data_IF_763296237398
#
_entry.id   IF_763296237398
#
_cell.length_a   1.000
_cell.length_b   1.000
_cell.length_c   1.000
_cell.angle_alpha   90.00
_cell.angle_beta   90.00
_cell.angle_gamma   90.00
#
_symmetry.space_group_name_H-M   'P 1'
#
loop_
_entity.id
_entity.type
_entity.pdbx_description
1 polymer ?
#
# COMPACT_ATOMS: atom_id res chain seq x y z
N UNK A 1 4.93 19.43 -0.40
CA UNK A 1 3.60 18.53 0.60
C UNK A 1 3.15 16.91 0.60
N UNK A 2 3.26 16.18 1.02
CA UNK A 2 3.34 14.80 1.50
C UNK A 2 2.18 14.34 1.17
N UNK A 3 1.79 13.09 1.67
CA UNK A 3 0.60 12.47 1.51
C UNK A 3 0.97 10.90 1.59
N UNK A 4 -0.74 10.31 1.58
CA UNK A 4 -0.42 8.39 1.33
C UNK A 4 -1.48 8.44 0.90
N UNK A 5 -1.81 6.96 0.53
CA UNK A 5 -3.06 6.62 0.21
C UNK A 5 -2.95 6.27 -1.75
N UNK A 6 -1.90 7.35 -2.14
CA UNK A 6 -2.26 6.64 -3.72
C UNK A 6 -3.53 7.16 -4.26
N UNK A 7 -4.17 8.03 -3.71
CA UNK A 7 -5.76 8.22 -3.93
C UNK A 7 -5.61 8.99 -5.58
N UNK A 8 -6.43 8.20 -5.99
CA UNK A 8 -6.52 8.87 -7.52
C UNK A 8 -6.18 10.72 -7.60
N UNK A 9 -6.77 11.40 -7.14
CA UNK A 9 -6.82 12.57 -7.00
C UNK A 9 -5.61 13.17 -6.82
N UNK A 10 -5.06 12.48 -5.44
CA UNK A 10 -3.11 12.85 -5.25
C UNK A 10 -2.56 12.42 -6.00
N UNK A 11 -2.33 11.36 -7.00
CA UNK A 11 -1.85 10.84 -8.11
C UNK A 11 -2.05 11.56 -9.27
N UNK A 12 -2.88 12.25 -9.27
CA UNK A 12 -2.99 13.04 -10.53
C UNK A 12 -1.96 14.69 -10.27
N UNK A 13 -2.31 14.78 -8.92
CA UNK A 13 -1.65 16.35 -8.43
C UNK A 13 -0.25 15.64 -8.02
N UNK A 14 0.18 14.64 -8.13
CA UNK A 14 1.80 14.32 -8.37
C UNK A 14 2.26 14.66 -9.55
N UNK A 15 1.55 14.41 -10.14
CA UNK A 15 1.73 13.94 -11.93
C UNK A 15 1.66 15.73 -12.29
N UNK A 16 0.79 16.67 -11.91
CA UNK A 16 0.45 18.21 -12.25
C UNK A 16 1.53 18.82 -11.58
N UNK A 17 2.15 18.48 -10.69
CA UNK A 17 3.63 18.90 -9.69
C UNK A 17 2.82 19.70 -8.33
N UNK A 18 1.13 19.62 -8.19
CA UNK A 18 0.77 20.25 -6.77
C UNK A 18 1.01 19.17 -5.64
N UNK A 19 1.35 18.14 -5.66
CA UNK A 19 1.02 17.46 -4.68
C UNK A 19 3.06 16.63 -4.78
N UNK A 20 3.77 16.74 -3.92
CA UNK A 20 5.39 16.79 -3.87
C UNK A 20 5.76 14.94 -4.04
N UNK A 21 4.32 14.07 -3.34
CA UNK A 21 4.57 12.43 -3.07
C UNK A 21 3.44 12.23 -2.67
N UNK A 22 3.30 10.71 -2.37
CA UNK A 22 2.19 10.03 -1.34
C UNK A 22 3.56 8.51 -1.15
N UNK A 23 2.80 8.18 -0.27
CA UNK A 23 3.56 6.95 -0.01
C UNK A 23 2.26 5.93 -0.28
N UNK A 24 3.21 5.23 -1.14
CA UNK A 24 1.92 3.90 -1.59
C UNK A 24 2.42 2.94 -0.52
N UNK A 25 0.87 2.30 -0.13
CA UNK A 25 0.45 1.12 0.83
C UNK A 25 -0.43 0.43 -0.05
N UNK A 26 -0.10 -1.29 -0.54
CA UNK A 26 -0.53 -2.13 -1.48
C UNK A 26 -1.58 -2.36 -0.75
N UNK A 27 -3.01 -1.63 -0.70
CA UNK A 27 -4.06 -2.44 -0.40
C UNK A 27 -4.39 -4.14 -0.67
N UNK A 28 -3.83 -4.64 -1.63
CA UNK A 28 -4.05 -5.60 -2.45
C UNK A 28 -3.59 -6.65 -1.17
N UNK A 29 -1.61 -6.08 -1.16
CA UNK A 29 -1.12 -7.31 -0.21
C UNK A 29 -2.04 -7.04 1.21
N UNK A 30 -1.99 -6.06 1.56
CA UNK A 30 -2.70 -6.28 3.26
C UNK A 30 -4.26 -7.12 2.92
N UNK A 31 -4.90 -7.07 2.05
CA UNK A 31 -6.30 -7.79 1.56
C UNK A 31 -6.00 -8.71 1.49
N UNK A 32 -4.49 -9.75 0.99
CA UNK A 32 -4.50 -11.05 0.76
C UNK A 32 -3.71 -11.47 2.30
N UNK A 33 -2.47 -10.54 2.72
CA UNK A 33 -2.22 -11.05 4.05
C UNK A 33 -3.50 -10.81 5.34
N UNK A 34 -4.98 -10.36 5.20
CA UNK A 34 -6.12 -10.30 6.13
C UNK A 34 -6.84 -11.51 5.81
N UNK A 35 -6.87 -11.86 4.45
CA UNK A 35 -7.45 -13.27 3.92
C UNK A 35 -7.00 -14.35 4.39
N UNK A 36 -5.32 -14.68 3.91
CA UNK A 36 -4.64 -15.44 4.71
C UNK A 36 -4.86 -15.96 6.37
N UNK A 37 -4.53 -15.01 6.64
CA UNK A 37 -4.68 -14.50 8.37
C UNK A 37 -6.37 -15.43 8.79
N UNK A 38 -7.34 -14.77 8.12
CA UNK A 38 -8.60 -15.84 8.59
C UNK A 38 -8.69 -16.89 7.91
N UNK A 39 -8.34 -17.40 6.59
CA UNK A 39 -8.60 -19.10 6.50
C UNK A 39 -7.62 -19.96 7.27
N UNK A 40 -6.20 -19.51 7.98
CA UNK A 40 -5.29 -20.11 8.68
C UNK A 40 -6.52 -19.89 10.14
N UNK A 41 -7.25 -19.27 10.50
CA UNK A 41 -7.63 -19.32 12.01
C UNK A 41 -8.87 -20.44 12.05
N UNK A 42 -9.27 -20.32 10.36
CA UNK A 42 -10.81 -21.25 10.61
C UNK A 42 -10.54 -22.40 10.12
N UNK A 43 -8.92 -22.96 10.05
CA UNK A 43 -8.53 -24.26 10.00
C UNK A 43 -7.65 -24.81 10.96
N UNK A 44 -8.31 -23.63 12.38
CA UNK A 44 -7.59 -24.17 13.25
C UNK A 44 -6.20 -23.81 13.40
N UNK A 45 -5.32 -23.45 12.67
CA UNK A 45 -3.81 -23.23 12.34
C UNK A 45 -3.51 -21.80 12.94
N UNK A 46 -2.15 -21.51 13.42
CA UNK A 46 -1.51 -20.01 14.22
C UNK A 46 -1.25 -19.32 12.68
N UNK A 47 -1.98 -17.96 12.30
CA UNK A 47 -0.99 -17.55 11.14
C UNK A 47 0.08 -17.06 11.60
N UNK A 48 1.18 -16.77 10.31
CA UNK A 48 2.41 -16.35 10.37
C UNK A 48 2.37 -14.89 10.88
N UNK A 49 3.28 -14.80 11.88
CA UNK A 49 3.20 -13.34 12.10
C UNK A 49 4.81 -13.29 12.54
N UNK A 50 5.77 -12.44 11.46
CA UNK A 50 6.77 -12.68 11.75
C UNK A 50 7.22 -11.56 12.89
N UNK A 51 6.89 -10.42 12.88
CA UNK A 51 6.92 -9.41 13.63
C UNK A 51 5.74 -9.45 14.68
N UNK A 52 5.74 -8.38 15.77
CA UNK A 52 5.19 -7.95 16.72
C UNK A 52 5.18 -6.67 17.34
N UNK A 53 4.00 -5.99 17.59
CA UNK A 53 3.15 -4.70 17.95
C UNK A 53 2.87 -4.67 19.06
N UNK A 54 3.78 -3.62 19.67
CA UNK A 54 3.48 -3.37 21.68
C UNK A 54 1.55 -2.39 21.13
N UNK A 55 1.31 -3.16 21.87
CA UNK A 55 -0.51 -1.92 21.99
C UNK A 55 -0.76 -1.13 23.08
N UNK A 56 0.32 -1.34 24.52
CA UNK A 56 0.23 -1.21 25.68
C UNK A 56 0.10 -2.00 26.65
N UNK A 57 -0.43 -3.12 26.28
CA UNK A 57 -0.59 -4.28 27.37
C UNK A 57 0.01 -5.96 26.73
N UNK A 58 -0.19 -6.24 25.65
CA UNK A 58 0.65 -7.26 24.83
C UNK A 58 1.78 -6.86 23.71
N UNK A 59 2.65 -7.59 22.88
CA UNK A 59 3.07 -7.80 22.18
C UNK A 59 2.44 -8.10 20.91
N UNK A 60 1.53 -7.74 20.12
CA UNK A 60 0.44 -8.54 18.91
C UNK A 60 1.24 -8.89 18.47
N UNK A 61 1.00 -10.08 17.89
CA UNK A 61 1.94 -10.70 16.46
C UNK A 61 1.25 -10.11 15.57
N UNK A 62 2.21 -9.83 14.82
CA UNK A 62 1.92 -8.51 13.31
C UNK A 62 2.75 -9.05 12.18
N UNK A 63 2.02 -8.95 10.74
CA UNK A 63 2.70 -8.90 9.49
C UNK A 63 2.47 -7.75 9.05
N UNK A 64 3.65 -7.15 8.74
CA UNK A 64 3.94 -5.43 7.79
C UNK A 64 4.16 -5.63 6.49
N UNK A 65 3.13 -4.93 5.82
CA UNK A 65 3.54 -4.98 4.50
C UNK A 65 4.07 -3.75 4.39
N UNK A 66 5.65 -3.35 3.17
CA UNK A 66 5.89 -2.85 3.05
C UNK A 66 5.24 -1.23 2.12
N UNK A 67 6.05 -0.29 2.06
CA UNK A 67 5.93 0.87 1.41
C UNK A 67 6.61 1.15 0.86
N UNK A 68 6.32 2.02 0.15
CA UNK A 68 6.81 2.99 -1.16
C UNK A 68 6.51 4.25 -1.37
N UNK A 69 6.86 4.81 -1.04
CA UNK A 69 7.41 6.79 -1.90
C UNK A 69 7.24 7.02 -3.15
N UNK A 70 5.87 7.73 -3.67
CA UNK A 70 5.57 7.51 -5.02
C UNK A 70 5.94 9.26 -5.59
N UNK A 71 7.23 9.53 -6.51
CA UNK A 71 6.75 11.03 -6.82
C UNK A 71 6.75 10.83 -8.14
N UNK A 72 6.60 11.61 -8.61
CA UNK A 72 6.67 11.94 -10.43
C UNK A 72 7.54 11.16 -11.13
N UNK A 73 8.82 10.65 -10.50
CA UNK A 73 9.72 10.13 -11.01
C UNK A 73 9.59 8.10 -11.30
N UNK A 74 8.72 7.81 -10.51
CA UNK A 74 8.52 6.69 -10.21
C UNK A 74 6.60 6.09 -10.34
N UNK A 75 6.08 7.27 -10.69
CA UNK A 75 4.51 7.06 -10.18
C UNK A 75 4.16 5.61 -11.26
N UNK A 76 4.71 5.70 -12.73
CA UNK A 76 4.21 4.47 -13.75
C UNK A 76 4.73 3.22 -13.25
N UNK A 77 6.21 2.98 -12.82
CA UNK A 77 6.68 2.16 -12.30
C UNK A 77 5.62 1.28 -10.84
N UNK A 78 5.54 2.10 -9.84
CA UNK A 78 5.00 1.87 -8.84
C UNK A 78 3.26 1.79 -8.43
N UNK A 79 2.29 2.35 -9.56
CA UNK A 79 0.79 2.38 -9.61
C UNK A 79 0.28 1.60 -11.28
N UNK A 80 1.15 1.88 -12.15
CA UNK A 80 0.70 1.35 -13.35
C UNK A 80 1.67 0.06 -13.72
N UNK A 81 2.57 -0.06 -13.76
CA UNK A 81 3.37 -1.11 -14.49
C UNK A 81 3.26 -2.40 -13.27
N UNK A 82 2.79 -1.95 -11.54
CA UNK A 82 2.26 -2.53 -10.71
C UNK A 82 1.19 -3.02 -10.74
N UNK A 83 0.00 -2.92 -11.89
CA UNK A 83 -1.14 -3.05 -12.37
C UNK A 83 -2.20 -2.98 -11.17
N UNK A 84 -1.83 -1.64 -10.46
CA UNK A 84 -2.89 -1.28 -9.47
C UNK A 84 -3.96 -0.47 -9.49
N UNK A 85 -3.37 0.69 -10.52
CA UNK A 85 -4.26 1.31 -11.39
C UNK A 85 -3.99 1.37 -13.21
N UNK A 86 -5.23 2.10 -13.79
CA UNK A 86 -4.57 1.70 -15.39
C UNK A 86 -4.00 3.39 -15.97
N UNK A 87 -3.40 3.04 -16.40
CA UNK A 87 -2.91 4.70 -17.34
C UNK A 87 -3.84 5.70 -17.55
N UNK A 88 -5.11 4.71 -18.02
CA UNK A 88 -6.00 5.89 -18.67
C UNK A 88 -7.00 6.64 -17.30
N UNK A 89 -6.40 6.18 -15.74
CA UNK A 89 -7.03 7.05 -14.91
C UNK A 89 -6.58 7.95 -14.83
N UNK A 90 -5.62 8.70 -15.34
CA UNK A 90 -4.31 9.63 -15.19
C UNK A 90 -4.16 10.45 -16.58
N UNK A 91 -4.11 11.76 -16.36
CA UNK A 91 -3.53 12.75 -17.61
C UNK A 91 -2.27 13.05 -17.55
N UNK A 92 -1.29 13.55 -18.49
CA UNK A 92 0.25 13.81 -18.54
C UNK A 92 0.86 12.50 -18.09
N UNK A 93 0.50 11.45 -17.73
CA UNK A 93 1.62 10.32 -17.32
C UNK A 93 2.79 10.09 -18.67
N UNK A 94 3.66 10.51 -18.49
CA UNK A 94 4.79 9.91 -19.25
C UNK A 94 5.29 8.36 -18.97
#
# INVERSE_FOLDING_TARGET
VTGQDAEKASVQYVIDGKQSMTVFKDVRTLVKDAISTAVAFLKGETPKAPGTENNGKIDVPATESAVVTVSKDNVKAALIDSGYYTAADFKGLE
#
